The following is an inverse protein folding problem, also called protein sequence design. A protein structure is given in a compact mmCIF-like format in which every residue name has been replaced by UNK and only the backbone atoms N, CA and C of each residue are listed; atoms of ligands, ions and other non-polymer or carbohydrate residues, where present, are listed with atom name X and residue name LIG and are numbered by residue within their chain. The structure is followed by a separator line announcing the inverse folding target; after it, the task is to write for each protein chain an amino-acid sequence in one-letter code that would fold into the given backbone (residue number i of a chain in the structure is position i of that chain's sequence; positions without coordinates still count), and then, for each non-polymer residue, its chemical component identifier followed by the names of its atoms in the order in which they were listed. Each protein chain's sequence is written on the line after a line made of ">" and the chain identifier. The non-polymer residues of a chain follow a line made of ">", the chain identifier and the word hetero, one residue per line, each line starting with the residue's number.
data_IF_164789196744
#
_entry.id   IF_164789196744
#
_cell.length_a   1.000
_cell.length_b   1.000
_cell.length_c   1.000
_cell.angle_alpha   90.00
_cell.angle_beta   90.00
_cell.angle_gamma   90.00
#
_symmetry.space_group_name_H-M   'P 1'
#
loop_
_entity.id
_entity.type
_entity.pdbx_description
1 polymer ?
#
# COMPACT_ATOMS: atom_id res chain seq x y z
N UNK A 1 -15.00 -17.07 -7.81
CA UNK A 1 -14.44 -16.06 -7.13
C UNK A 1 -14.30 -14.79 -7.49
N UNK A 2 -14.36 -13.60 -6.82
CA UNK A 2 -13.96 -12.55 -6.92
C UNK A 2 -13.12 -11.79 -5.77
N UNK A 3 -12.23 -12.03 -5.54
CA UNK A 3 -11.84 -10.89 -4.42
C UNK A 3 -11.80 -9.48 -4.27
N UNK A 4 -12.46 -8.66 -3.25
CA UNK A 4 -12.70 -7.51 -3.24
C UNK A 4 -11.71 -6.58 -2.14
N UNK A 5 -11.44 -5.09 -2.50
CA UNK A 5 -11.12 -4.51 -1.79
C UNK A 5 -11.50 -3.24 -2.07
N UNK A 6 -11.87 -2.36 -0.87
CA UNK A 6 -12.13 -0.97 -1.25
C UNK A 6 -11.05 -0.10 -0.21
N UNK A 7 -10.77 1.20 -1.52
CA UNK A 7 -9.71 2.40 -1.58
C UNK A 7 -11.08 3.09 -0.52
N UNK A 8 -10.48 3.64 0.62
CA UNK A 8 -11.06 4.55 1.31
C UNK A 8 -11.08 6.28 0.74
N UNK A 9 -11.44 7.21 1.07
CA UNK A 9 -11.71 8.29 0.50
C UNK A 9 -9.94 8.96 1.12
N UNK A 10 -9.13 9.91 -0.60
CA UNK A 10 -7.92 10.28 -0.05
C UNK A 10 -7.94 11.47 1.21
N UNK A 11 -8.84 11.91 1.80
CA UNK A 11 -9.05 13.04 3.17
C UNK A 11 -8.81 12.46 4.36
N UNK A 12 -8.71 11.30 4.42
CA UNK A 12 -8.35 10.23 5.81
C UNK A 12 -6.46 11.18 6.28
N UNK A 13 -6.60 11.55 7.41
CA UNK A 13 -5.53 11.84 8.37
C UNK A 13 -5.28 11.55 9.27
N UNK A 14 -4.55 10.22 9.79
CA UNK A 14 -4.32 9.69 11.23
C UNK A 14 -3.72 10.56 12.31
N UNK A 15 -2.45 11.68 11.64
CA UNK A 15 -1.78 12.87 11.98
C UNK A 15 -2.76 14.20 12.19
N UNK A 16 -3.78 14.00 11.79
CA UNK A 16 -4.78 15.02 11.84
C UNK A 16 -5.14 15.59 13.27
N UNK A 17 -4.92 17.31 13.63
CA UNK A 17 -5.76 17.97 14.86
C UNK A 17 -6.77 17.12 15.57
N UNK A 18 -6.88 17.87 16.84
CA UNK A 18 -7.88 17.01 17.42
C UNK A 18 -9.58 17.53 16.81
N UNK A 19 -9.55 18.17 15.88
CA UNK A 19 -11.08 18.92 15.50
C UNK A 19 -11.41 18.13 14.18
N UNK A 20 -10.19 17.59 13.33
CA UNK A 20 -10.38 17.10 12.52
C UNK A 20 -10.03 15.34 12.47
N UNK A 21 -9.25 15.26 13.37
CA UNK A 21 -9.25 13.97 14.01
C UNK A 21 -10.49 12.81 13.53
N UNK A 22 -11.60 13.34 14.27
CA UNK A 22 -12.85 12.47 14.31
C UNK A 22 -13.41 12.44 12.82
N UNK A 23 -13.31 13.57 11.95
CA UNK A 23 -14.03 13.57 10.78
C UNK A 23 -13.07 12.51 9.61
N UNK A 24 -11.70 12.22 9.90
CA UNK A 24 -10.91 11.58 9.28
C UNK A 24 -11.49 9.91 9.59
N UNK A 25 -11.45 9.47 11.00
CA UNK A 25 -11.51 8.36 11.37
C UNK A 25 -13.13 8.13 10.98
N UNK A 26 -14.07 8.72 11.05
CA UNK A 26 -15.23 8.65 10.61
C UNK A 26 -15.31 8.10 9.23
N UNK A 27 -14.65 8.73 8.08
CA UNK A 27 -13.92 8.31 6.72
C UNK A 27 -13.82 6.77 6.77
N UNK A 28 -12.61 6.55 7.55
CA UNK A 28 -11.88 5.15 7.53
C UNK A 28 -13.00 4.21 7.71
N UNK A 29 -13.73 4.41 8.97
CA UNK A 29 -14.88 3.69 9.33
C UNK A 29 -16.21 3.47 8.78
N UNK A 30 -16.44 4.71 7.89
CA UNK A 30 -17.61 4.94 6.85
C UNK A 30 -17.13 3.37 5.75
N UNK A 31 -15.84 3.98 5.25
CA UNK A 31 -14.79 2.67 3.89
C UNK A 31 -15.11 1.37 4.38
N UNK A 32 -14.59 1.29 5.92
CA UNK A 32 -14.94 -0.29 6.50
C UNK A 32 -16.23 -0.84 6.35
N UNK A 33 -17.34 0.16 6.67
CA UNK A 33 -18.18 -0.66 6.92
C UNK A 33 -19.01 -0.61 5.43
N UNK A 34 -19.24 0.39 4.65
CA UNK A 34 -19.21 0.27 2.64
C UNK A 34 -18.82 -1.14 2.10
N UNK A 35 -17.24 -1.57 2.73
CA UNK A 35 -16.29 -2.54 2.69
C UNK A 35 -17.16 -4.12 2.68
N UNK A 36 -17.43 -4.31 4.07
CA UNK A 36 -18.40 -5.29 4.34
C UNK A 36 -19.74 -5.45 4.18
N UNK A 37 -19.90 -4.28 3.42
CA UNK A 37 -21.81 -4.63 2.62
C UNK A 37 -21.51 -5.19 1.37
N UNK A 38 -20.32 -4.79 0.81
CA UNK A 38 -19.88 -5.63 -0.40
C UNK A 38 -19.15 -6.67 -0.65
N UNK A 39 -18.84 -7.29 1.17
CA UNK A 39 -18.34 -8.63 0.83
C UNK A 39 -16.12 -8.40 0.38
N UNK A 40 -16.21 -6.92 0.38
CA UNK A 40 -14.66 -6.56 0.63
C UNK A 40 -14.09 -7.26 1.92
N UNK A 41 -12.76 -7.88 1.96
CA UNK A 41 -11.69 -8.11 2.90
C UNK A 41 -10.87 -7.30 3.76
N UNK A 42 -10.48 -6.14 2.47
CA UNK A 42 -9.50 -5.39 2.76
C UNK A 42 -10.03 -4.25 2.52
N UNK A 43 -9.58 -2.92 3.36
CA UNK A 43 -9.59 -1.74 3.58
C UNK A 43 -8.62 -0.27 3.50
N UNK A 44 -8.18 -0.47 2.02
CA UNK A 44 -6.97 0.24 1.79
C UNK A 44 -6.97 1.97 2.21
N UNK A 45 -6.22 2.75 2.68
CA UNK A 45 -6.13 3.86 2.82
C UNK A 45 -4.99 4.36 2.56
N UNK A 46 -4.69 6.00 2.18
CA UNK A 46 -3.87 7.16 2.43
C UNK A 46 -3.49 7.19 4.08
N UNK A 47 -2.22 7.14 4.66
CA UNK A 47 -2.66 7.02 6.09
C UNK A 47 -2.13 8.77 6.86
N UNK A 48 -2.04 9.83 5.46
CA UNK A 48 -2.26 11.12 5.82
C UNK A 48 -0.39 11.74 5.83
N UNK A 49 -0.25 12.81 6.23
CA UNK A 49 1.00 13.09 6.20
C UNK A 49 1.45 14.17 7.87
N UNK A 50 2.79 14.10 7.58
CA UNK A 50 3.52 14.38 8.83
C UNK A 50 3.05 15.95 9.36
N UNK A 51 2.88 16.75 8.38
CA UNK A 51 2.62 18.16 8.66
C UNK A 51 4.09 18.55 9.33
N UNK A 52 4.87 18.52 9.15
CA UNK A 52 6.40 18.79 9.56
C UNK A 52 6.68 18.29 10.79
N UNK A 53 6.06 17.34 11.40
CA UNK A 53 6.45 17.17 12.88
C UNK A 53 7.35 15.50 11.98
N UNK A 54 8.26 15.60 12.89
CA UNK A 54 9.27 13.94 13.41
C UNK A 54 8.56 12.97 12.87
N UNK A 55 8.57 12.05 12.20
CA UNK A 55 8.37 10.75 12.02
C UNK A 55 7.82 9.72 12.99
N UNK A 56 9.07 9.76 14.08
CA UNK A 56 8.57 8.75 15.33
C UNK A 56 7.40 10.12 16.24
N UNK A 57 7.34 11.03 16.07
CA UNK A 57 6.11 12.06 16.96
C UNK A 57 5.11 11.29 16.75
N UNK A 58 4.74 11.44 14.88
CA UNK A 58 3.94 11.08 14.02
C UNK A 58 3.18 9.64 14.76
N UNK A 59 4.27 8.70 14.84
CA UNK A 59 3.99 7.49 14.73
C UNK A 59 3.13 7.18 16.15
N UNK A 60 3.68 8.19 17.60
CA UNK A 60 3.25 7.75 18.93
C UNK A 60 1.99 8.14 18.86
N UNK A 61 1.85 9.31 17.72
CA UNK A 61 0.08 9.24 17.69
C UNK A 61 -1.52 8.92 16.68
N UNK A 62 -0.30 8.31 16.00
CA UNK A 62 -1.25 7.93 14.44
C UNK A 62 -1.55 6.43 15.37
N UNK A 63 -0.36 5.61 15.75
CA UNK A 63 -0.88 3.87 16.30
C UNK A 63 -1.90 3.77 17.07
N UNK A 64 -1.92 4.45 18.29
CA UNK A 64 -3.48 4.73 18.94
C UNK A 64 -5.02 4.50 18.70
N UNK A 65 -4.40 5.29 17.35
CA UNK A 65 -5.57 6.10 16.57
C UNK A 65 -6.27 5.07 15.88
N UNK A 66 -5.41 4.32 15.22
CA UNK A 66 -5.51 2.63 13.71
C UNK A 66 -5.77 1.91 14.80
N UNK A 67 -4.99 1.25 16.15
CA UNK A 67 -5.09 0.45 16.82
C UNK A 67 -6.70 0.31 17.79
N UNK A 68 -7.50 1.72 17.48
CA UNK A 68 -8.36 1.91 18.53
C UNK A 68 -9.45 1.47 17.16
N UNK A 69 -9.40 1.86 15.78
CA UNK A 69 -10.29 1.68 14.73
C UNK A 69 -10.47 0.32 14.26
N UNK A 70 -9.21 -0.05 14.30
CA UNK A 70 -9.05 -2.00 14.12
C UNK A 70 -9.56 -2.68 15.40
N UNK A 71 -9.16 -2.42 16.67
CA UNK A 71 -10.36 -3.22 17.36
C UNK A 71 -11.63 -2.84 17.42
N UNK A 72 -12.39 -1.70 17.19
CA UNK A 72 -13.82 -1.46 17.09
C UNK A 72 -14.40 -1.86 15.97
N UNK A 73 -13.36 -2.62 14.64
CA UNK A 73 -13.94 -2.90 13.58
C UNK A 73 -14.22 -4.66 14.02
N UNK A 74 -13.17 -4.95 14.72
CA UNK A 74 -12.95 -6.43 15.03
C UNK A 74 -14.03 -6.63 16.17
N UNK A 75 -14.16 -6.16 17.09
CA UNK A 75 -15.38 -5.91 17.69
C UNK A 75 -16.86 -6.57 17.62
N UNK A 76 -17.04 -5.66 16.07
CA UNK A 76 -17.89 -5.53 15.23
C UNK A 76 -18.57 -7.10 14.30
N UNK A 77 -17.33 -7.64 14.59
CA UNK A 77 -17.20 -8.99 13.97
C UNK A 77 -17.48 -9.07 12.64
N UNK A 78 -16.33 -7.59 12.17
CA UNK A 78 -15.50 -7.78 10.78
C UNK A 78 -14.44 -8.11 10.96
N UNK A 79 -13.86 -9.31 9.84
CA UNK A 79 -12.83 -9.97 10.11
C UNK A 79 -11.87 -9.00 8.94
N UNK A 80 -11.95 -7.30 9.12
CA UNK A 80 -11.45 -7.12 7.83
C UNK A 80 -10.02 -6.63 8.24
N UNK A 81 -8.82 -6.32 7.42
CA UNK A 81 -7.79 -6.20 7.41
C UNK A 81 -7.55 -4.35 6.89
N UNK A 82 -7.53 -3.70 7.43
CA UNK A 82 -7.04 -2.15 7.16
C UNK A 82 -5.89 -1.85 6.66
N UNK A 83 -5.68 -1.34 5.61
CA UNK A 83 -4.57 -1.38 4.83
C UNK A 83 -3.63 -0.29 4.60
N UNK A 84 -2.98 0.35 5.51
CA UNK A 84 -2.33 1.64 5.28
C UNK A 84 -1.08 1.46 4.10
N UNK A 85 -1.88 2.31 3.33
CA UNK A 85 -0.75 2.28 1.99
C UNK A 85 0.91 3.20 1.93
N UNK A 86 1.96 2.66 1.39
CA UNK A 86 3.29 3.21 1.03
C UNK A 86 2.66 4.33 0.21
N UNK A 87 3.02 5.78 0.10
CA UNK A 87 3.29 6.89 -0.48
C UNK A 87 4.10 7.39 -1.20
N UNK A 88 4.05 7.85 -2.16
CA UNK A 88 5.04 8.44 -2.92
C UNK A 88 5.89 9.70 -2.71
N UNK A 89 5.12 10.42 -2.00
CA UNK A 89 5.85 11.49 -1.47
C UNK A 89 6.12 11.84 -0.29
N UNK A 90 7.38 12.17 -0.14
CA UNK A 90 8.39 12.25 1.35
C UNK A 90 7.71 13.03 2.51
N UNK A 91 6.80 13.88 2.01
CA UNK A 91 6.20 14.40 2.63
C UNK A 91 4.57 13.90 3.54
N UNK A 92 4.21 13.13 2.58
CA UNK A 92 3.18 12.21 3.15
C UNK A 92 3.62 10.73 4.11
N UNK A 93 3.18 10.92 4.85
CA UNK A 93 3.35 9.68 6.23
C UNK A 93 3.07 8.56 5.54
N UNK A 94 3.24 7.34 5.31
CA UNK A 94 3.24 6.31 4.47
C UNK A 94 4.98 5.69 3.93
N UNK A 95 6.13 6.03 4.64
CA UNK A 95 7.13 5.46 4.15
C UNK A 95 7.16 4.28 3.97
N UNK A 96 7.90 3.02 3.69
CA UNK A 96 7.80 1.80 4.15
C UNK A 96 7.88 1.38 5.65
N UNK A 97 9.14 2.16 6.68
CA UNK A 97 9.05 1.85 7.47
C UNK A 97 8.04 2.45 8.57
N UNK A 98 7.28 3.36 8.31
CA UNK A 98 5.91 3.83 8.73
C UNK A 98 5.02 2.75 7.95
N UNK A 99 4.56 2.19 7.15
CA UNK A 99 3.26 1.88 6.98
C UNK A 99 4.09 -0.03 8.06
N UNK A 100 4.99 -0.52 8.17
CA UNK A 100 5.30 -1.77 9.04
C UNK A 100 5.03 -1.42 9.75
N UNK A 101 5.25 -0.14 10.62
CA UNK A 101 5.34 -0.16 12.15
C UNK A 101 3.71 0.22 12.28
N UNK A 102 2.88 0.54 11.25
CA UNK A 102 1.36 0.59 11.65
C UNK A 102 0.72 -1.23 11.41
N UNK A 103 1.62 -1.90 10.36
CA UNK A 103 1.09 -3.20 10.41
C UNK A 103 1.52 -4.03 11.72
N UNK A 104 2.27 -3.84 12.32
CA UNK A 104 2.32 -4.34 13.91
C UNK A 104 1.62 -4.50 14.91
N UNK A 105 0.45 -3.97 14.44
CA UNK A 105 -1.27 -3.59 15.17
C UNK A 105 -2.00 -4.68 14.50
N UNK A 106 -3.00 -5.41 15.83
CA UNK A 106 -3.75 -6.27 14.97
C UNK A 106 -5.02 -6.21 13.92
N UNK A 107 -5.33 -7.23 12.71
CA UNK A 107 -6.24 -6.43 11.96
C UNK A 107 -5.33 -5.12 11.02
N UNK A 108 -4.24 -5.06 11.09
CA UNK A 108 -3.40 -4.11 9.94
C UNK A 108 -2.34 -4.91 9.09
N UNK A 109 -2.86 -4.78 8.09
CA UNK A 109 -1.30 -5.01 7.36
C UNK A 109 -1.53 -4.15 6.29
N UNK A 110 0.11 -4.03 5.36
CA UNK A 110 0.23 -2.83 4.59
C UNK A 110 -0.34 -3.00 2.96
N UNK A 111 -0.42 -2.40 2.72
CA UNK A 111 -0.80 -2.15 1.51
C UNK A 111 0.53 -1.44 0.35
N UNK A 112 1.26 -2.30 0.04
CA UNK A 112 2.34 -1.71 -1.06
C UNK A 112 2.43 -1.40 -1.97
N UNK A 113 2.54 0.13 -2.25
CA UNK A 113 2.41 0.50 -3.70
C UNK A 113 3.78 0.58 -4.18
N UNK A 114 3.74 0.13 -5.46
CA UNK A 114 5.12 -0.16 -5.90
C UNK A 114 5.63 1.46 -6.79
N UNK A 115 4.57 1.87 -7.29
CA UNK A 115 5.06 2.98 -7.70
C UNK A 115 5.18 4.13 -7.21
N UNK A 116 4.65 4.39 -6.49
CA UNK A 116 5.21 5.14 -5.13
C UNK A 116 6.13 4.85 -4.36
N UNK A 117 6.54 3.64 -3.99
CA UNK A 117 7.64 3.13 -3.30
C UNK A 117 8.92 3.89 -4.54
N UNK A 118 8.78 3.82 -6.06
CA UNK A 118 9.86 4.05 -6.66
C UNK A 118 9.58 5.50 -6.83
N UNK A 119 8.76 6.13 -6.69
CA UNK A 119 8.40 7.80 -6.76
C UNK A 119 9.10 8.51 -5.76
N UNK A 120 9.08 8.09 -4.76
CA UNK A 120 9.20 8.55 -2.74
C UNK A 120 10.84 9.16 -2.90
N UNK A 121 11.69 8.35 -3.18
CA UNK A 121 12.99 9.17 -3.43
C UNK A 121 13.52 10.42 -4.43
N UNK A 122 12.53 10.31 -5.54
CA UNK A 122 12.44 10.95 -6.44
C UNK A 122 14.04 11.20 -7.13
N UNK A 123 14.64 10.24 -7.01
CA UNK A 123 15.77 10.27 -7.99
C UNK A 123 16.03 9.07 -9.32
N UNK A 124 15.08 8.41 -8.84
CA UNK A 124 15.08 7.05 -9.97
C UNK A 124 15.88 5.98 -9.52
N UNK A 125 15.89 5.74 -7.88
CA UNK A 125 16.12 4.49 -7.34
C UNK A 125 14.74 3.97 -6.89
N UNK A 126 15.13 2.89 -6.04
CA UNK A 126 14.56 2.20 -6.17
C UNK A 126 13.69 1.77 -7.38
N UNK A 127 14.24 0.76 -7.75
CA UNK A 127 13.73 0.17 -9.20
C UNK A 127 14.19 -0.86 -10.08
N UNK A 128 15.42 -1.11 -8.83
CA UNK A 128 15.88 -2.65 -9.55
C UNK A 128 15.96 -3.85 -8.53
N UNK A 129 16.32 -4.95 -9.41
CA UNK A 129 15.70 -6.20 -8.64
C UNK A 129 16.44 -6.27 -6.82
N UNK A 130 17.48 -5.60 -7.03
CA UNK A 130 18.36 -5.91 -5.67
C UNK A 130 17.68 -5.06 -4.61
N UNK A 131 16.91 -3.84 -5.47
CA UNK A 131 15.96 -2.69 -4.32
C UNK A 131 14.55 -3.27 -3.45
N UNK A 132 14.51 -4.05 -4.60
CA UNK A 132 12.83 -4.57 -4.36
C UNK A 132 13.11 -6.01 -3.45
N UNK A 133 14.06 -6.61 -3.67
CA UNK A 133 14.36 -7.56 -2.42
C UNK A 133 14.53 -7.25 -1.07
N UNK A 134 15.56 -6.05 -0.64
CA UNK A 134 15.55 -5.42 0.33
C UNK A 134 14.34 -4.55 1.00
N UNK A 135 12.93 -4.39 0.09
CA UNK A 135 11.87 -4.55 0.16
C UNK A 135 11.52 -5.37 1.22
N UNK A 136 11.26 -6.28 0.48
CA UNK A 136 10.76 -7.55 0.58
C UNK A 136 11.10 -8.48 1.73
N UNK A 137 12.45 -8.15 2.30
CA UNK A 137 13.31 -8.55 3.35
C UNK A 137 13.01 -7.71 4.59
N UNK A 138 12.84 -6.29 4.41
CA UNK A 138 12.33 -5.40 5.72
C UNK A 138 11.11 -5.63 5.66
N UNK A 139 10.23 -5.97 5.12
CA UNK A 139 8.83 -6.79 5.34
C UNK A 139 8.60 -8.20 6.26
N UNK A 140 9.25 -8.71 5.29
CA UNK A 140 9.39 -10.21 6.54
C UNK A 140 10.45 -10.09 7.68
N UNK A 141 10.95 -9.38 8.05
CA UNK A 141 11.91 -9.02 8.95
C UNK A 141 10.78 -8.62 10.00
N UNK A 142 9.90 -7.73 9.48
CA UNK A 142 8.58 -6.79 10.73
C UNK A 142 7.42 -7.81 10.87
N UNK A 143 7.18 -7.89 9.85
CA UNK A 143 5.84 -9.21 9.93
C UNK A 143 5.87 -10.58 9.86
N UNK A 144 6.98 -10.77 9.84
CA UNK A 144 7.46 -12.82 9.77
C UNK A 144 7.09 -13.30 7.88
N UNK A 145 7.93 -14.35 7.65
CA UNK A 145 8.33 -14.66 6.64
C UNK A 145 6.33 -15.12 6.26
N UNK A 146 6.04 -15.47 6.72
CA UNK A 146 4.32 -15.97 6.64
C UNK A 146 3.72 -14.94 5.96
N UNK A 147 3.71 -13.29 6.67
CA UNK A 147 2.96 -12.29 5.36
C UNK A 147 3.34 -12.00 3.80
N UNK A 148 4.85 -12.63 3.80
CA UNK A 148 4.92 -12.33 1.87
C UNK A 148 3.77 -13.79 1.16
N UNK A 149 3.13 -14.01 2.01
CA UNK A 149 2.24 -15.49 1.13
C UNK A 149 0.77 -14.75 0.81
N UNK A 150 0.75 -13.12 1.46
CA UNK A 150 -0.90 -12.43 1.15
C UNK A 150 -0.25 -11.11 1.27
N UNK A 151 0.33 -10.67 0.04
CA UNK A 151 0.68 -9.59 0.04
C UNK A 151 -0.52 -8.44 -0.62
N UNK A 152 -0.98 -7.29 -0.38
CA UNK A 152 -2.02 -6.37 -1.15
C UNK A 152 -0.63 -5.29 -1.53
N UNK A 153 -0.69 -5.30 -2.87
CA UNK A 153 -0.17 -4.73 -3.76
C UNK A 153 -0.77 -3.59 -4.61
N UNK A 154 -0.46 -2.57 -4.97
CA UNK A 154 -0.91 -1.46 -6.13
C UNK A 154 0.10 -1.50 -6.63
N UNK A 155 -0.29 -0.93 -8.33
CA UNK A 155 1.21 -1.09 -9.48
C UNK A 155 0.44 -0.31 -10.66
N UNK A 156 1.34 0.68 -10.99
CA UNK A 156 1.36 1.61 -11.86
C UNK A 156 2.35 1.74 -12.47
N UNK A 157 2.39 2.66 -13.77
CA UNK A 157 3.66 3.68 -14.01
C UNK A 157 3.29 4.95 -12.97
N UNK A 158 4.40 5.45 -13.09
CA UNK A 158 4.70 6.98 -12.33
C UNK A 158 5.40 8.16 -12.94
N UNK A 159 4.82 9.11 -12.43
CA UNK A 159 5.96 10.67 -13.19
C UNK A 159 6.07 10.71 -11.98
N UNK A 160 7.41 11.22 -11.35
CA UNK A 160 7.81 11.96 -10.26
C UNK A 160 8.95 12.82 -10.48
N UNK A 161 8.88 13.91 -9.28
CA UNK A 161 10.53 15.07 -9.34
C UNK A 161 11.11 14.71 -8.03
N UNK A 162 12.26 15.18 -7.43
CA UNK A 162 12.60 15.74 -6.94
C UNK A 162 11.92 15.45 -5.36
N UNK A 163 10.76 15.68 -5.82
CA UNK A 163 9.59 15.97 -4.29
C UNK A 163 8.67 14.61 -4.04
N UNK A 164 8.99 13.83 -5.07
CA UNK A 164 8.24 12.58 -5.19
C UNK A 164 6.94 12.35 -6.61
N UNK A 165 6.21 11.57 -6.14
CA UNK A 165 5.33 11.27 -6.91
C UNK A 165 4.36 13.02 -7.42
N UNK A 166 4.38 12.92 -8.52
CA UNK A 166 3.32 13.30 -9.45
C UNK A 166 1.51 13.17 -9.99
N UNK A 167 1.98 12.13 -10.66
CA UNK A 167 0.62 11.55 -11.37
C UNK A 167 1.43 10.09 -11.69
N UNK A 168 -0.33 9.09 -11.72
CA UNK A 168 -0.02 7.44 -12.34
C UNK A 168 0.11 7.88 -13.56
N UNK A 169 0.70 6.95 -14.19
CA UNK A 169 0.53 7.04 -15.85
C UNK A 169 0.63 5.46 -16.10
N UNK A 170 0.42 5.18 -17.57
CA UNK A 170 0.59 4.22 -18.19
C UNK A 170 1.53 3.54 -18.13
N UNK A 171 1.83 2.05 -17.81
CA UNK A 171 3.41 1.80 -17.44
C UNK A 171 4.56 1.58 -18.29
N UNK A 172 3.63 1.78 -19.89
CA UNK A 172 4.77 1.79 -20.61
C UNK A 172 5.33 3.24 -21.12
N UNK A 173 4.77 4.13 -20.08
CA UNK A 173 5.30 5.45 -20.28
C UNK A 173 6.11 5.71 -19.59
N UNK A 174 6.55 5.33 -18.51
CA UNK A 174 7.08 5.40 -17.07
C UNK A 174 8.46 4.70 -16.92
N UNK A 175 9.40 4.77 -16.52
CA UNK A 175 10.43 4.15 -16.14
C UNK A 175 10.55 3.25 -15.14
N UNK A 176 9.40 2.59 -15.23
CA UNK A 176 9.05 1.75 -13.75
C UNK A 176 9.54 0.44 -14.26
N UNK A 177 10.43 -0.24 -13.85
CA UNK A 177 10.67 -1.56 -14.03
C UNK A 177 10.49 -2.52 -13.22
N UNK A 178 9.69 -3.47 -14.31
CA UNK A 178 8.16 -4.31 -13.85
C UNK A 178 8.98 -5.77 -14.01
N UNK A 179 10.31 -5.89 -14.38
CA UNK A 179 10.95 -6.96 -15.19
C UNK A 179 11.66 -6.83 -13.39
N UNK A 180 12.07 -6.26 -13.03
CA UNK A 180 13.04 -6.39 -11.57
C UNK A 180 11.78 -6.20 -10.17
N UNK A 181 11.38 -6.35 -10.67
CA UNK A 181 9.73 -6.30 -9.57
C UNK A 181 9.70 -7.82 -9.43
N UNK A 182 9.56 -8.25 -10.85
CA UNK A 182 8.55 -9.81 -11.11
C UNK A 182 9.81 -10.97 -10.63
N UNK A 183 11.22 -10.68 -10.83
CA UNK A 183 12.12 -11.19 -10.44
C UNK A 183 12.58 -11.43 -8.67
N UNK A 184 12.32 -10.55 -8.07
CA UNK A 184 12.35 -10.13 -6.66
C UNK A 184 11.12 -10.74 -5.72
N UNK A 185 9.82 -10.60 -6.63
CA UNK A 185 8.58 -11.79 -6.53
C UNK A 185 8.62 -12.76 -6.03
N UNK A 186 9.31 -13.37 -7.17
CA UNK A 186 9.38 -14.81 -7.49
C UNK A 186 10.67 -15.73 -6.80
N UNK A 187 11.43 -14.85 -6.00
CA UNK A 187 12.95 -15.13 -5.49
C UNK A 187 12.10 -15.49 -3.96
N UNK A 188 11.51 -14.61 -3.58
CA UNK A 188 10.82 -14.39 -2.13
C UNK A 188 9.72 -15.14 -1.90
N UNK A 189 9.64 -15.74 -3.28
CA UNK A 189 8.04 -16.85 -3.10
C UNK A 189 6.96 -16.06 -2.43
N UNK A 190 6.70 -14.72 -3.30
CA UNK A 190 6.05 -14.06 -2.98
C UNK A 190 4.03 -14.23 -3.68
N UNK A 191 3.20 -14.13 -2.27
CA UNK A 191 2.14 -14.75 -3.06
C UNK A 191 1.12 -13.79 -2.46
N UNK A 192 -0.19 -13.49 -3.11
CA UNK A 192 -1.19 -12.00 -3.19
C UNK A 192 -1.85 -12.11 -4.08
N UNK A 193 -2.18 -10.30 -3.95
CA UNK A 193 -2.67 -9.48 -5.31
C UNK A 193 -2.25 -8.21 -6.02
N UNK A 194 -2.29 -8.23 -6.59
CA UNK A 194 -1.40 -7.00 -7.36
C UNK A 194 -2.35 -6.22 -7.91
N UNK A 195 -2.98 -5.16 -7.63
CA UNK A 195 -3.64 -4.00 -7.98
C UNK A 195 -3.16 -3.26 -9.27
N UNK A 196 -3.94 -3.21 -10.31
CA UNK A 196 -3.54 -1.88 -11.24
C UNK A 196 -3.80 -0.87 -11.07
N UNK A 197 -3.01 0.28 -10.79
CA UNK A 197 -3.76 2.16 -10.43
C UNK A 197 -3.60 2.71 -11.87
N UNK A 198 -2.98 1.95 -12.99
CA UNK A 198 -2.72 2.81 -14.52
C UNK A 198 -4.11 3.88 -14.64
N UNK A 199 -4.28 4.98 -15.30
CA UNK A 199 -4.90 5.89 -16.05
C UNK A 199 -5.72 4.68 -17.20
N UNK A 200 -5.10 3.58 -17.76
CA UNK A 200 -5.97 2.90 -18.56
C UNK A 200 -6.62 1.81 -17.67
N UNK A 201 -6.51 1.20 -16.86
CA UNK A 201 -7.20 0.47 -15.64
C UNK A 201 -7.16 -1.02 -16.48
N UNK A 202 -7.86 -1.41 -16.95
CA UNK A 202 -7.58 -2.99 -17.26
C UNK A 202 -6.99 -3.64 -18.79
N UNK A 203 -6.28 -2.20 -19.49
CA UNK A 203 -5.12 -2.82 -20.19
C UNK A 203 -3.78 -2.86 -19.65
N UNK A 204 -3.48 -2.31 -18.55
CA UNK A 204 -2.34 -2.25 -18.31
C UNK A 204 -2.44 -3.48 -16.98
N UNK A 205 -3.52 -3.71 -16.61
CA UNK A 205 -4.09 -4.92 -15.97
C UNK A 205 -3.82 -6.09 -16.35
N UNK A 206 -3.99 -6.23 -17.77
CA UNK A 206 -4.02 -7.33 -18.51
C UNK A 206 -2.25 -7.42 -18.83
N UNK A 207 -2.08 -6.49 -19.19
CA UNK A 207 -0.55 -6.27 -19.79
C UNK A 207 0.42 -6.76 -18.31
N UNK A 208 0.20 -6.13 -17.17
CA UNK A 208 1.27 -6.56 -16.36
C UNK A 208 1.00 -8.23 -15.83
N UNK A 209 -0.19 -9.04 -15.97
CA UNK A 209 -0.72 -10.60 -16.04
C UNK A 209 -0.15 -11.24 -17.00
N UNK A 210 0.14 -10.59 -18.36
CA UNK A 210 0.75 -11.25 -19.49
C UNK A 210 2.14 -11.27 -19.31
N UNK A 211 2.71 -10.68 -18.82
CA UNK A 211 3.89 -10.01 -18.59
C UNK A 211 4.64 -10.78 -17.54
N UNK A 212 3.57 -10.97 -16.42
CA UNK A 212 3.95 -12.19 -15.21
C UNK A 212 3.70 -14.00 -15.94
N UNK A 213 3.00 -13.78 -17.20
CA UNK A 213 3.10 -15.25 -17.15
C UNK A 213 4.46 -15.39 -17.51
N UNK A 214 4.54 -14.55 -18.69
CA UNK A 214 5.62 -14.80 -19.67
C UNK A 214 6.59 -15.07 -18.64
N UNK A 215 6.99 -14.23 -17.86
CA UNK A 215 8.33 -14.00 -16.78
C UNK A 215 8.51 -14.99 -15.71
N UNK A 216 7.18 -15.64 -15.27
CA UNK A 216 7.31 -16.52 -14.51
C UNK A 216 7.38 -17.94 -15.02
N UNK A 217 6.40 -18.43 -15.99
CA UNK A 217 6.91 -19.54 -16.99
C UNK A 217 5.34 -20.29 -16.54
N UNK A 218 4.33 -19.63 -15.25
CA UNK A 218 3.21 -20.21 -15.11
C UNK A 218 2.32 -20.06 -16.28
N UNK A 219 1.58 -21.89 -16.44
CA UNK A 219 0.90 -21.77 -17.46
C UNK A 219 -1.02 -21.64 -16.77
N UNK A 220 -1.40 -20.65 -17.43
CA UNK A 220 -3.37 -20.37 -17.68
C UNK A 220 -3.39 -21.57 -16.90
#
# INVERSE_FOLDING_TARGET
>A
DVALSVHAPYYINLNADAEEWPKSRKRLMDAARAGFISGATDIVFHPGSYFERPPQEVLEIILPRLEGCAAELQNQGNDFVLRPETMGKGAMLGSLEDTLEMSKLNGVEPCLDFAHLHARPGDGTMNSYPEWIQVFERYAEALGQESLQRLHCHLSGIEYTEKGEQNHLVLAESDFNLEGLFQALLEVGAQGRILCESPTLEEDAQYIKEAWIEFSGEKE
#
